data_IF_390904234218
#
_entry.id   IF_390904234218
#
_cell.length_a   1.000
_cell.length_b   1.000
_cell.length_c   1.000
_cell.angle_alpha   90.00
_cell.angle_beta   90.00
_cell.angle_gamma   90.00
#
_symmetry.space_group_name_H-M   'P 1'
#
loop_
_entity.id
_entity.type
_entity.pdbx_description
1 polymer ?
#
# COMPACT_ATOMS: atom_id res chain seq x y z
N UNK A 1 3.38 11.21 29.62
CA UNK A 1 4.30 11.37 28.16
C UNK A 1 4.95 10.15 27.64
N UNK A 2 4.97 8.97 26.61
CA UNK A 2 5.64 7.67 26.98
C UNK A 2 7.23 8.22 26.62
N UNK A 3 7.96 8.82 27.03
CA UNK A 3 9.55 8.07 26.39
C UNK A 3 9.93 6.78 26.07
N UNK A 4 9.90 6.86 24.66
CA UNK A 4 10.86 5.37 24.20
C UNK A 4 12.06 5.72 24.91
N UNK A 5 11.95 3.97 25.51
CA UNK A 5 13.82 4.07 26.10
C UNK A 5 15.04 4.10 24.99
N UNK A 6 15.81 4.59 25.97
CA UNK A 6 17.16 4.60 24.98
C UNK A 6 17.59 3.56 24.40
N UNK A 7 17.33 2.57 24.73
CA UNK A 7 17.61 1.01 24.04
C UNK A 7 17.08 0.83 22.86
N UNK A 8 15.04 1.29 22.39
CA UNK A 8 14.51 1.19 21.57
C UNK A 8 15.14 2.17 20.18
N UNK A 9 15.26 3.49 21.06
CA UNK A 9 16.09 4.45 20.03
C UNK A 9 17.34 3.91 19.11
N UNK A 10 18.21 3.29 19.99
CA UNK A 10 19.64 3.14 19.72
C UNK A 10 19.34 1.90 18.36
N UNK A 11 18.24 0.67 19.05
CA UNK A 11 18.16 -0.76 17.96
C UNK A 11 17.66 -0.12 16.79
N UNK A 12 16.65 0.91 17.03
CA UNK A 12 16.05 1.24 15.59
C UNK A 12 17.42 2.02 14.81
N UNK A 13 18.15 2.58 15.42
CA UNK A 13 19.08 3.46 14.35
C UNK A 13 20.18 2.23 14.07
N UNK A 14 20.85 1.39 14.98
CA UNK A 14 21.22 -0.03 14.25
C UNK A 14 20.96 -0.81 13.40
N UNK A 15 19.18 -0.78 13.45
CA UNK A 15 18.47 -1.59 12.48
C UNK A 15 18.58 -1.12 10.68
N UNK A 16 18.58 0.54 11.18
CA UNK A 16 18.61 1.31 9.81
C UNK A 16 19.96 1.50 9.21
N UNK A 17 20.69 1.44 10.00
CA UNK A 17 22.30 1.59 9.52
C UNK A 17 22.66 0.26 8.95
N UNK A 18 22.21 -1.16 9.59
CA UNK A 18 22.59 -2.38 8.97
C UNK A 18 21.81 -2.57 7.74
N UNK A 19 20.41 -2.43 7.82
CA UNK A 19 19.90 -1.89 6.34
C UNK A 19 20.46 -1.39 5.14
N UNK A 20 20.83 -0.62 5.24
CA UNK A 20 21.33 1.03 3.71
C UNK A 20 22.56 0.13 4.08
N UNK A 21 23.89 -0.05 4.96
CA UNK A 21 24.76 -0.80 5.00
C UNK A 21 24.43 -2.12 4.15
N UNK A 22 24.05 -2.86 3.89
CA UNK A 22 23.56 -4.03 3.21
C UNK A 22 23.31 -3.67 1.85
N UNK A 23 22.27 -3.15 1.65
CA UNK A 23 22.11 -2.56 0.48
C UNK A 23 23.01 -1.99 -0.56
N UNK A 24 23.98 -0.58 -0.01
CA UNK A 24 25.12 -0.52 -0.63
C UNK A 24 26.53 -1.51 -0.57
N UNK A 25 26.37 -2.61 -0.04
CA UNK A 25 27.26 -3.72 0.08
C UNK A 25 26.92 -4.27 -1.21
N UNK A 26 25.73 -4.74 -1.01
CA UNK A 26 25.49 -5.66 -1.97
C UNK A 26 24.77 -4.71 -3.38
N UNK A 27 24.69 -4.22 -3.56
CA UNK A 27 24.76 -2.99 -4.70
C UNK A 27 25.83 -3.00 -5.52
N UNK A 28 27.26 -2.87 -4.45
CA UNK A 28 28.26 -2.96 -5.03
C UNK A 28 29.16 -4.14 -5.39
N UNK A 29 28.78 -5.00 -4.51
CA UNK A 29 29.20 -6.52 -4.83
C UNK A 29 28.63 -7.78 -5.98
N UNK A 30 26.76 -7.00 -6.29
CA UNK A 30 26.09 -7.30 -7.30
C UNK A 30 25.76 -6.76 -8.13
N UNK A 31 26.31 -5.39 -8.66
CA UNK A 31 26.20 -4.59 -9.46
C UNK A 31 26.82 -5.54 -10.96
N UNK A 32 26.25 -6.45 -10.91
CA UNK A 32 25.82 -6.69 -12.44
C UNK A 32 25.46 -5.90 -13.76
N UNK A 33 25.87 -5.36 -14.58
CA UNK A 33 25.71 -4.70 -15.99
C UNK A 33 24.10 -5.40 -16.07
N UNK A 34 23.93 -6.19 -15.41
CA UNK A 34 22.24 -7.36 -16.15
C UNK A 34 21.17 -6.84 -15.93
N UNK A 35 20.42 -5.33 -15.64
CA UNK A 35 19.16 -4.89 -15.72
C UNK A 35 19.55 -3.61 -16.31
N UNK A 36 18.56 -3.31 -17.84
CA UNK A 36 18.51 -1.89 -17.58
C UNK A 36 17.06 -1.58 -16.99
N UNK A 37 16.95 -2.01 -15.94
CA UNK A 37 16.28 -1.12 -14.89
C UNK A 37 16.26 0.02 -15.05
N UNK A 38 15.19 1.16 -15.33
CA UNK A 38 15.31 2.28 -15.84
C UNK A 38 15.61 3.04 -14.76
N UNK A 39 16.68 3.61 -14.57
CA UNK A 39 17.30 4.31 -14.11
C UNK A 39 16.67 5.25 -12.71
N UNK A 40 15.23 5.61 -13.21
CA UNK A 40 13.97 6.60 -12.82
C UNK A 40 13.74 5.30 -11.94
N UNK A 41 13.18 4.11 -11.90
CA UNK A 41 12.65 3.57 -11.07
C UNK A 41 13.68 3.16 -9.78
N UNK A 42 14.88 3.06 -9.75
CA UNK A 42 15.94 2.93 -8.63
C UNK A 42 15.83 4.29 -8.13
N UNK A 43 16.33 5.79 -8.69
CA UNK A 43 15.98 6.71 -8.09
C UNK A 43 14.88 6.96 -7.28
N UNK A 44 13.30 6.79 -7.69
CA UNK A 44 12.35 6.58 -6.89
C UNK A 44 12.16 5.76 -5.77
N UNK A 45 13.08 4.86 -6.03
CA UNK A 45 13.21 3.63 -4.38
C UNK A 45 14.25 4.51 -3.51
N UNK A 46 15.46 5.01 -4.30
CA UNK A 46 16.26 5.86 -3.11
C UNK A 46 15.85 6.53 -2.85
N UNK A 47 15.16 7.82 -3.47
CA UNK A 47 13.81 9.22 -2.41
C UNK A 47 13.23 8.28 -1.31
N UNK A 48 12.39 7.28 -1.50
CA UNK A 48 11.38 6.97 -0.38
C UNK A 48 11.86 6.42 0.70
N UNK A 49 12.99 5.33 0.64
CA UNK A 49 14.49 4.79 1.31
C UNK A 49 14.97 6.31 2.25
N UNK A 50 15.46 6.98 1.49
CA UNK A 50 16.01 8.27 2.07
C UNK A 50 15.58 9.15 3.14
N UNK A 51 14.18 9.53 2.46
CA UNK A 51 13.01 10.18 3.47
C UNK A 51 12.49 9.64 4.60
N UNK A 52 12.30 8.16 4.41
CA UNK A 52 11.67 7.27 5.54
C UNK A 52 13.09 7.36 6.74
N UNK A 53 14.49 6.96 5.97
CA UNK A 53 15.58 6.54 6.83
C UNK A 53 15.80 8.06 7.71
N UNK A 54 15.80 9.43 6.99
CA UNK A 54 15.59 10.27 7.39
C UNK A 54 14.68 10.77 8.65
N UNK A 55 13.27 10.40 8.66
CA UNK A 55 12.70 10.23 9.56
C UNK A 55 12.95 9.29 11.04
N UNK A 56 13.75 8.58 10.59
CA UNK A 56 13.98 7.47 11.78
C UNK A 56 15.36 8.45 12.51
N UNK A 57 16.36 8.61 11.61
CA UNK A 57 17.40 9.54 11.98
C UNK A 57 16.74 10.97 12.83
N UNK A 58 16.04 11.52 12.74
CA UNK A 58 15.05 12.87 13.39
C UNK A 58 14.84 11.91 14.62
N UNK A 59 14.36 11.06 14.71
CA UNK A 59 13.94 10.29 15.66
C UNK A 59 14.34 9.69 16.79
N UNK A 60 15.63 9.01 16.51
CA UNK A 60 16.70 8.68 17.46
C UNK A 60 18.13 9.82 17.72
N UNK A 61 17.65 11.07 16.81
CA UNK A 61 18.66 12.06 17.43
C UNK A 61 17.90 13.38 18.23
N UNK A 62 16.65 13.53 17.59
CA UNK A 62 16.20 14.43 17.86
C UNK A 62 14.65 14.34 18.66
N UNK A 63 14.80 13.15 19.80
CA UNK A 63 13.24 12.32 19.68
C UNK A 63 12.57 13.55 20.28
N UNK A 64 12.45 14.50 20.83
CA UNK A 64 11.73 15.84 21.31
C UNK A 64 10.48 16.36 20.10
N UNK A 65 10.89 16.50 18.87
CA UNK A 65 10.59 16.79 17.60
C UNK A 65 8.91 15.96 17.55
N UNK A 66 9.76 14.45 18.21
CA UNK A 66 8.60 13.19 17.87
C UNK A 66 7.99 12.61 18.65
N UNK A 67 8.45 13.06 20.42
CA UNK A 67 7.66 12.79 21.44
C UNK A 67 6.30 12.46 21.39
N UNK A 68 5.74 13.80 20.75
CA UNK A 68 4.00 14.12 21.13
C UNK A 68 3.29 13.02 20.41
N UNK A 69 3.88 12.42 19.28
CA UNK A 69 3.02 11.20 18.42
C UNK A 69 3.48 10.43 18.73
N UNK A 70 4.15 9.84 20.09
CA UNK A 70 4.37 8.33 20.45
C UNK A 70 3.19 7.83 20.92
N UNK A 71 2.79 6.86 20.55
CA UNK A 71 2.00 6.23 21.51
C UNK A 71 2.28 5.18 22.48
N UNK A 72 1.65 4.77 23.43
CA UNK A 72 1.18 3.33 24.30
C UNK A 72 1.28 2.16 23.46
N UNK A 73 2.70 1.37 23.68
CA UNK A 73 2.48 -0.11 23.45
C UNK A 73 3.39 -0.19 24.11
N UNK A 74 3.33 -1.98 24.83
CA UNK A 74 3.84 -2.44 25.96
C UNK A 74 4.96 -2.81 25.59
N UNK A 75 6.15 -2.90 26.02
CA UNK A 75 7.60 -3.64 26.34
C UNK A 75 7.46 -4.30 25.41
N UNK A 76 6.84 -5.95 25.53
CA UNK A 76 7.46 -7.21 25.44
C UNK A 76 6.64 -6.74 23.74
N UNK A 77 5.49 -6.21 23.03
CA UNK A 77 4.58 -5.76 21.84
C UNK A 77 5.61 -5.19 21.02
N UNK A 78 6.47 -4.10 21.58
CA UNK A 78 7.49 -3.36 21.08
C UNK A 78 8.79 -3.97 20.73
N UNK A 79 9.28 -4.81 21.68
CA UNK A 79 10.12 -5.56 21.07
C UNK A 79 10.55 -6.93 20.20
N UNK A 80 8.61 -7.37 20.09
CA UNK A 80 8.56 -8.61 19.32
C UNK A 80 8.38 -7.78 17.81
N UNK A 81 8.89 -6.22 17.50
CA UNK A 81 8.88 -5.90 16.35
C UNK A 81 9.96 -6.24 15.71
N UNK A 82 10.73 -6.41 16.12
CA UNK A 82 12.18 -6.83 15.89
C UNK A 82 12.42 -7.69 15.10
N UNK A 83 11.42 -8.86 15.38
CA UNK A 83 11.82 -10.05 14.50
C UNK A 83 11.24 -10.11 13.33
N UNK A 84 10.16 -9.34 13.16
CA UNK A 84 10.05 -8.99 11.60
C UNK A 84 10.54 -8.00 11.05
N UNK A 85 11.28 -7.24 11.69
CA UNK A 85 12.83 -6.35 10.85
C UNK A 85 13.68 -7.34 10.37
N UNK A 86 14.33 -8.21 11.37
CA UNK A 86 15.37 -9.55 10.84
C UNK A 86 14.84 -10.31 9.65
N UNK A 87 13.87 -10.46 9.46
CA UNK A 87 12.91 -11.01 8.69
C UNK A 87 13.04 -10.72 7.33
N UNK A 88 12.66 -9.12 7.03
CA UNK A 88 12.73 -8.28 6.09
C UNK A 88 14.38 -8.33 5.90
N UNK A 89 15.79 -7.70 6.56
CA UNK A 89 17.04 -7.59 6.28
C UNK A 89 17.20 -9.02 5.87
N UNK A 90 16.71 -9.92 6.00
CA UNK A 90 16.84 -11.76 5.30
C UNK A 90 16.56 -11.87 4.38
N UNK A 91 14.89 -11.35 3.77
CA UNK A 91 14.45 -11.35 2.55
C UNK A 91 14.96 -10.09 1.94
N UNK A 92 15.35 -9.48 1.89
CA UNK A 92 16.29 -7.93 1.32
C UNK A 92 17.41 -9.07 0.75
N UNK A 93 18.26 -9.95 1.57
CA UNK A 93 20.01 -10.35 0.93
C UNK A 93 19.24 -11.39 0.06
N UNK A 94 18.32 -12.38 0.69
CA UNK A 94 17.44 -13.34 -0.65
C UNK A 94 16.88 -12.54 -1.96
N UNK A 95 16.04 -11.75 -1.74
CA UNK A 95 15.80 -11.22 -2.93
C UNK A 95 16.88 -10.32 -3.87
N UNK A 96 18.44 -10.20 -3.05
CA UNK A 96 19.15 -9.45 -4.19
C UNK A 96 20.00 -10.49 -4.52
N UNK A 97 20.55 -11.54 -4.01
CA UNK A 97 20.39 -13.01 -4.65
C UNK A 97 19.76 -13.93 -5.53
N UNK A 98 18.88 -13.49 -5.24
CA UNK A 98 17.46 -14.15 -6.55
C UNK A 98 17.08 -13.19 -8.31
N UNK A 99 17.17 -13.76 -9.18
CA UNK A 99 17.14 -13.56 -10.29
C UNK A 99 15.83 -13.84 -11.44
N UNK A 100 15.60 -12.87 -12.56
CA UNK A 100 14.62 -12.81 -13.39
C UNK A 100 15.23 -12.29 -14.81
N UNK A 101 15.63 -13.64 -15.34
CA UNK A 101 16.25 -13.03 -16.54
C UNK A 101 15.23 -13.86 -18.04
N UNK A 102 15.48 -13.28 -18.95
CA UNK A 102 14.94 -13.98 -20.56
C UNK A 102 16.19 -14.94 -20.15
N UNK A 103 15.30 -16.14 -20.85
CA UNK A 103 16.17 -17.67 -21.22
C UNK A 103 16.05 -17.60 -22.80
N UNK A 104 17.16 -18.54 -22.93
CA UNK A 104 17.46 -18.24 -24.75
C UNK A 104 16.65 -18.62 -25.53
N UNK A 105 15.80 -19.77 -24.52
CA UNK A 105 14.52 -19.83 -25.37
C UNK A 105 12.64 -18.78 -25.89
N UNK A 106 13.28 -17.87 -25.29
CA UNK A 106 12.58 -16.88 -24.97
C UNK A 106 11.43 -16.79 -23.14
N UNK A 107 11.75 -17.59 -22.71
CA UNK A 107 10.98 -18.01 -21.72
C UNK A 107 11.86 -17.20 -20.49
N UNK A 108 11.29 -16.86 -19.33
CA UNK A 108 11.50 -16.23 -18.19
C UNK A 108 12.07 -17.60 -17.10
N UNK A 109 13.32 -16.95 -16.94
CA UNK A 109 13.98 -17.95 -15.87
C UNK A 109 13.97 -17.20 -14.81
N UNK A 110 13.22 -17.24 -13.57
CA UNK A 110 12.95 -16.71 -12.24
C UNK A 110 13.17 -17.64 -11.23
N UNK A 111 14.36 -16.90 -10.36
CA UNK A 111 15.18 -18.05 -9.25
C UNK A 111 14.72 -17.34 -8.33
N UNK A 112 14.63 -18.41 -7.11
CA UNK A 112 14.71 -17.50 -6.20
C UNK A 112 13.36 -16.94 -5.38
N UNK A 113 13.08 -15.70 -4.64
CA UNK A 113 11.81 -15.24 -4.61
C UNK A 113 10.94 -14.81 -5.67
N UNK A 114 11.71 -14.79 -6.73
CA UNK A 114 10.72 -14.16 -8.05
C UNK A 114 10.28 -15.38 -8.87
N UNK A 115 10.32 -16.25 -8.06
CA UNK A 115 9.52 -17.17 -8.23
C UNK A 115 8.54 -17.23 -7.88
N UNK A 116 8.03 -16.12 -6.95
CA UNK A 116 6.96 -16.51 -6.18
C UNK A 116 6.29 -15.22 -6.33
N UNK A 117 6.80 -13.80 -6.40
CA UNK A 117 6.54 -12.64 -6.57
C UNK A 117 7.66 -12.02 -7.58
N UNK A 118 7.03 -10.65 -8.00
CA UNK A 118 7.66 -9.54 -9.04
C UNK A 118 8.40 -9.12 -8.26
N UNK A 119 7.95 -7.99 -6.95
CA UNK A 119 8.80 -7.32 -6.25
C UNK A 119 8.94 -7.62 -5.07
N UNK A 120 10.10 -8.69 -5.05
CA UNK A 120 10.58 -9.27 -3.96
C UNK A 120 11.46 -8.26 -3.26
N UNK A 121 12.30 -7.64 -3.55
CA UNK A 121 12.66 -6.80 -2.89
C UNK A 121 11.99 -5.41 -2.14
N UNK A 122 11.07 -4.99 -2.65
CA UNK A 122 10.50 -4.10 -2.30
C UNK A 122 9.26 -4.60 -1.11
N UNK A 123 9.26 -5.14 -1.54
CA UNK A 123 8.16 -6.80 -0.45
C UNK A 123 9.43 -6.49 1.30
N UNK A 124 10.46 -7.11 0.78
CA UNK A 124 11.20 -7.29 2.08
C UNK A 124 11.73 -5.84 2.62
N UNK A 125 11.55 -4.80 1.44
CA UNK A 125 11.70 -3.01 2.40
C UNK A 125 10.68 -3.04 2.93
N UNK A 126 9.21 -3.19 2.71
CA UNK A 126 8.35 -3.00 3.11
C UNK A 126 8.12 -3.19 4.55
N UNK A 127 8.51 -4.61 5.05
CA UNK A 127 7.87 -5.36 5.85
C UNK A 127 8.97 -4.76 6.77
N UNK A 128 10.02 -4.49 6.30
CA UNK A 128 11.50 -3.98 7.44
C UNK A 128 11.16 -2.35 8.04
N UNK A 129 10.20 -1.66 6.83
CA UNK A 129 9.71 -0.33 7.27
C UNK A 129 8.62 -0.35 8.37
N UNK A 130 7.39 -1.57 8.17
CA UNK A 130 6.42 -1.12 8.90
C UNK A 130 7.32 -1.78 10.24
N UNK A 131 8.05 -3.09 10.66
CA UNK A 131 8.45 -2.93 11.67
C UNK A 131 9.50 -2.49 12.52
N UNK A 132 10.58 -1.31 11.74
CA UNK A 132 11.08 -0.39 12.64
C UNK A 132 9.77 0.51 12.53
N UNK A 133 8.88 0.77 12.02
CA UNK A 133 8.34 2.47 12.37
C UNK A 133 7.54 1.34 13.71
N UNK A 134 6.75 -0.22 13.82
CA UNK A 134 6.08 -0.08 14.77
C UNK A 134 7.10 -0.52 16.09
N UNK A 135 8.39 -0.30 16.04
CA UNK A 135 9.35 -0.51 17.03
C UNK A 135 9.56 0.69 17.59
N UNK A 136 9.12 2.12 16.99
CA UNK A 136 9.73 3.03 17.50
C UNK A 136 8.31 3.49 18.28
N UNK A 137 6.75 2.62 17.73
CA UNK A 137 5.75 3.36 18.61
C UNK A 137 5.33 4.97 18.16
N UNK A 138 5.45 5.15 17.19
CA UNK A 138 5.08 6.46 16.88
C UNK A 138 4.24 6.63 15.85
N UNK A 139 3.13 7.52 16.01
CA UNK A 139 1.79 7.51 14.89
C UNK A 139 2.20 8.43 13.89
N UNK A 140 3.13 9.58 13.62
CA UNK A 140 3.60 10.43 12.22
C UNK A 140 4.78 9.48 11.51
N UNK A 141 5.57 8.30 11.92
CA UNK A 141 6.37 7.65 11.47
C UNK A 141 5.23 6.89 10.64
N UNK A 142 4.73 5.75 11.70
CA UNK A 142 3.66 5.30 11.15
C UNK A 142 3.04 5.60 9.94
N UNK A 143 2.48 6.61 9.83
CA UNK A 143 1.34 7.49 8.48
C UNK A 143 2.37 7.94 7.66
N UNK A 144 3.79 8.10 8.10
CA UNK A 144 4.38 8.47 6.78
C UNK A 144 5.14 6.51 6.18
N UNK A 145 4.99 5.96 7.29
CA UNK A 145 5.91 4.48 6.05
C UNK A 145 4.50 4.44 5.40
N UNK A 146 3.00 4.58 5.92
CA UNK A 146 1.88 4.07 5.12
C UNK A 146 1.85 4.85 3.91
N UNK A 147 2.20 6.33 4.01
CA UNK A 147 1.51 6.71 3.09
C UNK A 147 3.46 6.45 1.91
N UNK A 148 4.49 6.27 1.71
CA UNK A 148 5.14 5.57 1.65
C UNK A 148 5.11 4.62 0.56
N UNK A 149 4.58 3.70 1.23
CA UNK A 149 4.46 2.44 0.73
C UNK A 149 3.15 2.19 -0.15
N UNK A 150 2.26 3.47 -0.10
CA UNK A 150 1.23 3.29 -1.04
C UNK A 150 1.86 4.34 -2.21
N UNK A 151 2.99 4.99 -2.06
CA UNK A 151 3.30 5.66 -3.44
C UNK A 151 4.14 4.82 -3.82
N UNK A 152 4.48 3.65 -3.06
CA UNK A 152 5.50 2.75 -3.52
C UNK A 152 5.03 1.85 -4.49
N UNK A 153 4.13 1.31 -3.95
CA UNK A 153 3.08 0.54 -4.23
C UNK A 153 2.05 0.90 -5.90
N UNK A 154 1.93 2.24 -5.96
CA UNK A 154 1.72 2.51 -7.25
C UNK A 154 2.21 3.24 -8.44
N UNK A 155 3.30 3.97 -7.94
CA UNK A 155 4.53 4.20 -8.93
C UNK A 155 5.24 3.29 -9.49
N UNK A 156 5.78 2.73 -8.43
CA UNK A 156 6.46 1.68 -8.70
C UNK A 156 6.36 0.66 -9.67
N UNK A 157 5.85 -0.26 -9.36
CA UNK A 157 4.70 -1.09 -10.42
C UNK A 157 4.30 -1.05 -11.48
N UNK A 158 3.59 0.12 -11.54
CA UNK A 158 3.26 0.73 -12.85
C UNK A 158 4.42 0.92 -14.07
N UNK A 159 5.14 1.55 -13.45
CA UNK A 159 6.42 2.20 -14.63
C UNK A 159 7.35 1.01 -14.74
N UNK A 160 7.60 -0.33 -13.79
CA UNK A 160 8.33 -1.30 -14.31
C UNK A 160 7.66 -2.57 -14.91
N UNK A 161 6.17 -2.83 -14.73
CA UNK A 161 5.67 -3.85 -15.28
C UNK A 161 5.05 -2.95 -16.95
N UNK A 162 4.83 -2.16 -16.94
CA UNK A 162 4.62 -0.83 -18.15
C UNK A 162 6.77 -1.39 -19.26
N UNK A 163 7.58 -1.56 -18.31
CA UNK A 163 8.86 -1.16 -18.60
C UNK A 163 9.36 -3.03 -19.08
N UNK A 164 9.05 -4.08 -18.24
CA UNK A 164 9.32 -5.34 -18.80
C UNK A 164 7.88 -5.95 -19.24
N UNK A 165 6.91 -5.25 -19.70
CA UNK A 165 5.70 -5.81 -20.72
C UNK A 165 6.31 -5.21 -22.48
N UNK A 166 7.24 -4.28 -22.42
CA UNK A 166 7.65 -3.43 -23.61
C UNK A 166 9.17 -4.33 -23.71
N UNK A 167 9.59 -5.04 -22.68
CA UNK A 167 11.20 -5.68 -22.70
C UNK A 167 11.07 -7.18 -23.58
N UNK A 168 10.38 -7.85 -22.40
CA UNK A 168 9.64 -9.36 -22.63
C UNK A 168 8.78 -9.59 -22.83
N UNK A 169 7.74 -8.76 -23.76
CA UNK A 169 6.86 -9.45 -24.39
C UNK A 169 5.82 -10.14 -24.22
N UNK A 170 4.91 -10.82 -24.31
CA UNK A 170 3.79 -11.80 -23.98
C UNK A 170 4.29 -12.82 -22.60
N UNK A 171 5.69 -13.27 -22.99
CA UNK A 171 6.19 -14.17 -22.15
C UNK A 171 6.18 -13.81 -20.32
N UNK A 172 6.40 -12.54 -20.50
CA UNK A 172 6.37 -11.58 -19.49
C UNK A 172 4.84 -11.81 -18.34
N UNK A 173 4.11 -11.30 -19.22
CA UNK A 173 2.26 -11.68 -19.10
C UNK A 173 2.03 -13.09 -18.20
N UNK A 174 2.84 -13.92 -19.25
CA UNK A 174 2.11 -15.82 -18.43
C UNK A 174 3.03 -15.54 -17.05
N UNK A 175 4.22 -15.14 -17.29
CA UNK A 175 4.83 -15.03 -15.56
C UNK A 175 4.19 -14.28 -14.73
N UNK A 176 3.54 -13.16 -15.09
CA UNK A 176 2.74 -12.18 -14.26
C UNK A 176 1.65 -12.60 -14.12
N UNK A 177 1.14 -13.67 -14.81
CA UNK A 177 0.24 -14.33 -14.19
C UNK A 177 0.13 -15.62 -13.12
N UNK A 178 0.99 -15.97 -12.91
CA UNK A 178 1.83 -17.03 -12.17
C UNK A 178 2.62 -16.80 -10.99
N UNK A 179 2.92 -15.23 -10.70
CA UNK A 179 3.03 -14.71 -9.69
C UNK A 179 2.56 -14.01 -9.07
N UNK A 180 2.66 -13.22 -7.92
CA UNK A 180 2.03 -12.00 -7.09
C UNK A 180 2.94 -10.93 -6.95
N UNK A 181 2.42 -9.81 -6.60
CA UNK A 181 3.36 -8.72 -6.71
C UNK A 181 4.14 -8.54 -5.76
N UNK A 182 3.77 -8.57 -4.58
CA UNK A 182 4.58 -8.62 -3.28
C UNK A 182 4.30 -9.56 -2.41
N UNK A 183 3.68 -10.77 -2.56
CA UNK A 183 3.19 -11.75 -2.15
C UNK A 183 3.02 -12.86 -3.04
N UNK A 184 3.32 -14.23 -1.95
CA UNK A 184 3.38 -15.57 -3.36
C UNK A 184 1.78 -15.58 -3.89
N UNK A 185 1.69 -15.56 -5.14
CA UNK A 185 0.06 -16.54 -5.53
C UNK A 185 -0.24 -17.38 -5.08
N UNK A 186 -1.12 -17.86 -4.54
CA UNK A 186 -1.15 -19.19 -3.80
C UNK A 186 -2.16 -19.84 -5.91
N UNK A 187 -2.42 -19.10 -6.20
CA UNK A 187 -2.87 -19.71 -7.29
C UNK A 187 -2.89 -18.44 -8.40
N UNK A 188 -2.84 -18.91 -10.16
CA UNK A 188 -2.65 -18.51 -11.34
C UNK A 188 -4.08 -17.45 -10.92
N UNK A 189 -3.56 -15.59 -10.88
CA UNK A 189 -4.35 -14.47 -10.75
C UNK A 189 -5.67 -14.66 -12.18
N UNK A 190 -6.37 -15.43 -11.58
CA UNK A 190 -7.67 -15.35 -12.52
C UNK A 190 -8.26 -13.87 -13.10
N UNK A 191 -8.03 -13.67 -14.11
CA UNK A 191 -8.16 -12.64 -14.77
C UNK A 191 -9.65 -11.97 -14.03
N UNK A 192 -9.35 -10.91 -13.45
CA UNK A 192 -11.10 -10.61 -12.33
C UNK A 192 -11.96 -9.90 -13.35
N UNK A 193 -13.02 -10.51 -14.40
CA UNK A 193 -14.00 -10.17 -14.64
C UNK A 193 -14.84 -9.00 -14.51
N UNK A 194 -14.31 -8.47 -13.00
CA UNK A 194 -15.11 -7.04 -12.58
C UNK A 194 -13.31 -6.76 -13.19
N UNK A 195 -13.54 -5.74 -13.70
CA UNK A 195 -12.52 -4.44 -13.31
C UNK A 195 -13.30 -3.45 -12.57
N UNK A 196 -12.57 -2.59 -11.40
CA UNK A 196 -12.86 -1.35 -11.01
C UNK A 196 -12.86 -0.33 -12.22
N UNK A 197 -13.62 0.60 -12.27
CA UNK A 197 -13.25 1.63 -12.95
C UNK A 197 -12.48 2.37 -13.10
N UNK A 198 -11.21 2.73 -13.67
CA UNK A 198 -10.10 3.49 -13.79
C UNK A 198 -10.02 4.86 -13.71
N UNK A 199 -11.38 5.28 -13.48
CA UNK A 199 -12.35 6.38 -14.03
C UNK A 199 -13.52 7.06 -12.93
N UNK A 200 -13.15 7.72 -12.29
CA UNK A 200 -13.96 8.32 -11.28
C UNK A 200 -14.73 9.47 -12.30
N UNK A 201 -15.86 9.13 -12.62
CA UNK A 201 -16.47 9.70 -13.28
C UNK A 201 -17.20 11.24 -12.54
N UNK A 202 -17.49 12.41 -12.74
CA UNK A 202 -17.80 13.16 -11.87
C UNK A 202 -19.23 12.80 -11.18
N UNK A 203 -20.36 12.68 -12.09
CA UNK A 203 -20.79 11.64 -10.88
C UNK A 203 -20.81 10.88 -10.01
N UNK A 204 -19.87 9.98 -9.90
CA UNK A 204 -19.37 8.89 -8.77
C UNK A 204 -18.89 9.55 -7.65
N UNK A 205 -18.12 10.81 -7.89
CA UNK A 205 -17.73 12.00 -6.67
C UNK A 205 -19.02 12.30 -6.14
N UNK A 206 -19.73 13.27 -6.89
CA UNK A 206 -21.25 13.46 -6.54
C UNK A 206 -22.35 12.88 -5.95
N UNK A 207 -21.82 11.89 -6.23
CA UNK A 207 -23.07 10.52 -5.45
C UNK A 207 -22.30 10.06 -4.49
N UNK A 208 -20.95 10.02 -3.89
CA UNK A 208 -20.23 9.74 -2.86
C UNK A 208 -20.58 10.61 -2.01
N UNK A 209 -20.07 11.86 -2.07
CA UNK A 209 -20.45 12.91 -1.43
C UNK A 209 -21.83 13.30 -0.66
N UNK A 210 -22.58 12.71 -1.69
CA UNK A 210 -24.37 12.94 -0.97
C UNK A 210 -24.55 11.76 -0.22
N UNK A 211 -23.71 10.52 -0.68
CA UNK A 211 -23.89 9.45 0.70
C UNK A 211 -23.15 10.04 1.95
N UNK A 212 -22.05 10.95 2.25
CA UNK A 212 -21.50 11.22 3.07
C UNK A 212 -22.28 12.28 3.68
N UNK A 213 -22.60 13.29 2.87
CA UNK A 213 -23.67 14.12 3.61
C UNK A 213 -24.54 13.67 4.07
N UNK A 214 -25.60 12.86 3.92
CA UNK A 214 -26.51 11.94 4.80
C UNK A 214 -25.74 11.03 5.97
N UNK A 215 -24.96 10.23 5.73
CA UNK A 215 -24.19 9.50 6.69
C UNK A 215 -23.82 10.53 7.97
N UNK A 216 -23.10 11.77 7.69
CA UNK A 216 -22.91 12.73 8.67
C UNK A 216 -24.44 13.49 9.15
N UNK A 217 -25.18 13.83 8.46
CA UNK A 217 -26.71 14.21 8.82
C UNK A 217 -27.39 13.50 9.45
N UNK A 218 -27.09 12.00 9.36
CA UNK A 218 -27.95 11.26 10.45
C UNK A 218 -26.71 11.00 11.78
N UNK A 219 -25.85 11.16 11.88
CA UNK A 219 -24.80 11.54 12.77
C UNK A 219 -24.96 12.03 13.72
N UNK A 220 -25.34 13.46 13.30
CA UNK A 220 -25.64 14.46 13.72
C UNK A 220 -27.00 14.81 14.59
N UNK A 221 -28.19 13.76 13.58
CA UNK A 221 -29.83 14.37 14.32
C UNK A 221 -29.16 12.72 15.23
N UNK A 222 -28.54 12.34 15.57
CA UNK A 222 -28.28 11.25 17.21
C UNK A 222 -27.21 11.52 18.04
N UNK A 223 -26.61 13.34 17.84
CA UNK A 223 -26.04 13.86 18.42
C UNK A 223 -24.59 13.14 19.12
N UNK A 224 -24.30 12.26 18.00
CA UNK A 224 -23.21 11.14 18.12
C UNK A 224 -22.02 12.66 18.54
N UNK A 225 -20.92 12.12 19.40
CA UNK A 225 -19.34 12.88 19.59
C UNK A 225 -18.69 12.98 18.44
N UNK A 226 -18.36 14.33 18.49
CA UNK A 226 -17.18 14.72 17.59
C UNK A 226 -16.51 13.43 16.84
N UNK A 227 -15.57 12.63 17.46
CA UNK A 227 -14.70 11.40 17.64
C UNK A 227 -15.35 10.20 16.75
N UNK A 228 -17.13 10.40 16.84
CA UNK A 228 -17.53 9.61 15.99
C UNK A 228 -17.39 9.85 14.17
N UNK A 229 -17.65 11.25 13.84
CA UNK A 229 -17.68 11.56 12.68
C UNK A 229 -15.80 11.41 11.99
N UNK A 230 -15.31 11.56 12.84
CA UNK A 230 -13.40 11.18 12.43
C UNK A 230 -13.21 9.60 12.46
N UNK A 231 -13.84 8.80 12.81
CA UNK A 231 -13.52 7.29 12.81
C UNK A 231 -14.05 7.36 11.41
N UNK A 232 -15.62 7.61 11.58
CA UNK A 232 -16.92 6.61 10.01
C UNK A 232 -16.07 7.50 8.94
N UNK A 233 -15.46 8.75 9.17
CA UNK A 233 -14.92 9.37 8.20
C UNK A 233 -13.53 9.11 7.26
N UNK A 234 -12.76 8.55 8.25
CA UNK A 234 -11.54 7.91 8.35
C UNK A 234 -11.74 6.61 7.61
N UNK A 235 -12.77 5.80 8.26
CA UNK A 235 -13.19 4.84 8.06
C UNK A 235 -13.27 4.42 6.71
N UNK A 236 -14.38 5.47 6.09
CA UNK A 236 -14.78 4.91 4.79
C UNK A 236 -13.77 5.84 3.26
N UNK A 237 -13.12 7.13 3.57
CA UNK A 237 -11.51 7.62 2.95
C UNK A 237 -10.84 5.85 2.92
N UNK A 238 -10.06 5.57 4.03
CA UNK A 238 -9.83 4.52 4.55
C UNK A 238 -9.76 3.20 3.66
N UNK A 239 -11.49 2.92 3.21
CA UNK A 239 -11.80 2.08 2.31
C UNK A 239 -11.79 2.04 1.40
N UNK A 240 -12.27 3.38 0.48
CA UNK A 240 -11.87 4.10 -0.67
C UNK A 240 -10.95 3.94 -1.12
N UNK A 241 -9.44 3.77 -0.66
CA UNK A 241 -8.52 4.24 -0.87
C UNK A 241 -7.96 2.76 -1.10
N UNK A 242 -8.46 1.66 0.02
CA UNK A 242 -7.66 0.45 -0.37
C UNK A 242 -8.57 -0.19 -1.33
N UNK A 243 -9.88 -0.10 -1.60
CA UNK A 243 -10.47 -1.03 -2.85
C UNK A 243 -9.69 -0.35 -4.01
N UNK A 244 -9.42 0.98 -4.18
CA UNK A 244 -8.53 1.82 -5.47
C UNK A 244 -7.17 1.02 -5.58
N UNK A 245 -6.56 0.56 -4.40
CA UNK A 245 -5.13 0.21 -4.21
C UNK A 245 -5.21 -1.73 -4.34
N UNK A 246 -6.28 -2.51 -3.52
CA UNK A 246 -6.20 -3.97 -3.36
C UNK A 246 -6.78 -4.16 -4.93
N UNK A 247 -7.82 -3.69 -5.75
CA UNK A 247 -8.83 -4.09 -7.24
C UNK A 247 -9.06 -5.24 -7.45
N UNK A 248 -7.97 -6.29 -6.76
CA UNK A 248 -8.19 -7.81 -7.14
C UNK A 248 -9.33 -8.34 -6.08
N UNK A 249 -9.62 -7.41 -4.56
CA UNK A 249 -10.18 -7.98 -3.49
C UNK A 249 -10.72 -7.39 -2.65
N UNK A 250 -11.90 -5.86 -3.57
CA UNK A 250 -12.20 -4.78 -3.03
C UNK A 250 -12.97 -5.04 -1.44
N UNK A 251 -13.81 -6.27 -1.16
CA UNK A 251 -14.19 -6.63 0.04
C UNK A 251 -13.65 -6.90 0.94
N UNK A 252 -12.53 -7.61 0.44
CA UNK A 252 -11.31 -8.51 1.63
C UNK A 252 -10.58 -7.07 1.97
N UNK A 253 -9.81 -6.28 0.87
CA UNK A 253 -9.79 -4.78 1.43
C UNK A 253 -9.56 -3.93 2.63
N UNK A 254 -11.22 -3.95 2.51
CA UNK A 254 -12.15 -2.89 3.62
C UNK A 254 -12.37 -3.77 4.70
N UNK A 255 -12.45 -5.23 4.83
CA UNK A 255 -12.60 -5.99 5.93
C UNK A 255 -11.16 -5.91 6.02
N UNK A 256 -9.73 -5.75 5.94
CA UNK A 256 -8.86 -5.60 6.27
C UNK A 256 -8.71 -3.91 7.34
N UNK A 257 -9.09 -2.96 6.43
CA UNK A 257 -9.32 -2.09 6.78
C UNK A 257 -10.29 -1.34 8.08
N UNK A 258 -10.88 -2.07 8.41
CA UNK A 258 -12.17 -1.73 9.66
C UNK A 258 -11.04 -2.39 10.88
N UNK A 259 -11.04 -3.63 10.30
CA UNK A 259 -9.76 -4.56 11.67
C UNK A 259 -8.87 -4.01 12.03
N UNK A 260 -8.45 -2.73 11.20
CA UNK A 260 -7.02 -2.01 11.87
C UNK A 260 -7.42 -0.78 12.36
N UNK A 261 -8.30 -0.08 11.93
CA UNK A 261 -8.88 1.15 12.16
C UNK A 261 -9.93 0.94 13.50
N UNK A 262 -10.73 0.71 13.65
CA UNK A 262 -11.54 -0.05 14.91
C UNK A 262 -10.75 -0.01 15.82
N UNK A 263 -9.81 -1.31 16.30
CA UNK A 263 -9.28 -1.10 17.41
C UNK A 263 -7.86 0.24 17.68
N UNK A 264 -7.36 0.48 16.48
CA UNK A 264 -6.69 2.24 16.20
C UNK A 264 -7.97 3.43 17.00
N UNK A 265 -9.30 3.35 16.70
CA UNK A 265 -9.99 4.60 16.94
C UNK A 265 -10.55 4.65 18.46
N UNK A 266 -10.65 2.78 18.98
CA UNK A 266 -11.14 2.81 20.50
C UNK A 266 -10.03 3.16 21.51
N UNK A 267 -8.68 2.76 20.84
CA UNK A 267 -7.43 2.95 21.99
C UNK A 267 -7.03 4.29 21.93
N UNK A 268 -7.32 5.05 20.81
CA UNK A 268 -6.84 6.54 20.67
C UNK A 268 -7.98 8.02 21.05
N UNK A 269 -9.22 7.08 21.92
CA UNK A 269 -10.20 8.02 21.95
C UNK A 269 -10.88 7.55 23.51
N UNK A 270 -11.29 6.18 23.29
CA UNK A 270 -11.34 5.55 25.01
C UNK A 270 -10.18 5.59 25.32
N UNK A 271 -9.96 6.40 26.86
CA UNK A 271 -8.97 5.98 27.82
C UNK A 271 -9.23 4.81 28.74
N UNK A 272 -8.45 3.52 27.86
CA UNK A 272 -8.87 2.56 28.00
C UNK A 272 -7.82 2.00 29.12
N UNK A 273 -8.87 1.93 30.53
CA UNK A 273 -7.74 2.14 31.92
C UNK A 273 -7.39 0.70 31.65
N UNK A 274 -5.85 0.80 32.29
CA UNK A 274 -4.89 -0.21 32.78
C UNK A 274 -5.94 -1.75 33.02
N UNK A 275 -5.65 -2.84 31.70
CA UNK A 275 -6.45 -4.03 32.19
C UNK A 275 -5.59 -5.23 32.29
N UNK A 276 -5.66 -6.02 32.74
CA UNK A 276 -4.99 -7.39 33.05
C UNK A 276 -4.60 -8.08 31.47
N UNK A 277 -3.56 -8.44 30.99
CA UNK A 277 -2.97 -8.51 29.56
C UNK A 277 -4.33 -9.57 28.73
N UNK A 278 -4.54 -10.83 29.34
CA UNK A 278 -5.94 -11.34 28.96
C UNK A 278 -6.62 -10.82 28.36
N UNK A 279 -7.20 -10.18 29.56
CA UNK A 279 -8.48 -9.36 29.07
C UNK A 279 -8.23 -8.37 27.94
N UNK A 280 -7.14 -7.55 27.86
CA UNK A 280 -6.59 -6.66 26.67
C UNK A 280 -5.96 -7.44 25.29
N UNK A 281 -5.57 -8.89 25.33
CA UNK A 281 -5.48 -9.47 24.12
C UNK A 281 -7.46 -10.39 23.66
N UNK A 282 -7.89 -10.38 24.56
CA UNK A 282 -9.71 -10.84 23.94
C UNK A 282 -10.32 -9.41 23.77
N UNK A 283 -9.85 -8.33 24.20
CA UNK A 283 -10.45 -7.07 23.95
C UNK A 283 -10.13 -6.85 22.17
N UNK A 284 -8.73 -6.49 22.03
CA UNK A 284 -8.42 -6.41 21.06
C UNK A 284 -8.36 -6.79 19.88
N UNK A 285 -8.90 -8.39 20.26
CA UNK A 285 -9.35 -10.01 19.21
C UNK A 285 -11.07 -9.35 18.47
N UNK A 286 -11.88 -9.11 20.13
CA UNK A 286 -12.92 -8.58 19.55
C UNK A 286 -12.76 -7.19 18.52
N UNK A 287 -12.63 -6.13 19.22
CA UNK A 287 -12.24 -5.32 18.20
C UNK A 287 -11.97 -5.42 16.93
N UNK A 288 -10.45 -6.20 16.85
CA UNK A 288 -10.12 -6.48 15.74
C UNK A 288 -11.38 -7.60 14.18
N UNK A 289 -12.31 -8.55 15.17
CA UNK A 289 -13.37 -8.94 14.35
C UNK A 289 -14.42 -8.00 13.93
N UNK A 290 -14.83 -7.69 15.17
CA UNK A 290 -15.97 -5.97 14.87
C UNK A 290 -15.34 -5.72 13.96
N UNK A 291 -14.11 -5.00 14.13
CA UNK A 291 -13.38 -3.93 12.53
C UNK A 291 -13.43 -4.45 11.40
N UNK A 292 -13.01 -5.58 11.58
CA UNK A 292 -13.01 -6.32 10.02
C UNK A 292 -14.91 -6.55 9.26
N UNK A 293 -16.06 -6.90 10.12
CA UNK A 293 -17.07 -6.85 10.05
C UNK A 293 -17.80 -5.90 9.37
N UNK A 294 -17.16 -5.12 10.34
CA UNK A 294 -17.95 -2.82 9.47
C UNK A 294 -17.30 -3.02 8.86
N UNK A 295 -15.67 -3.14 8.60
CA UNK A 295 -15.26 -2.77 7.52
C UNK A 295 -16.16 -3.69 5.99
N UNK A 296 -16.63 -4.53 6.05
CA UNK A 296 -17.03 -5.41 4.95
C UNK A 296 -18.08 -4.95 4.44
N UNK A 297 -18.42 -4.43 5.71
CA UNK A 297 -20.26 -3.87 5.30
C UNK A 297 -20.27 -2.80 5.14
N UNK A 298 -19.09 -1.95 5.30
CA UNK A 298 -19.21 -0.17 4.74
C UNK A 298 -18.67 -0.53 3.10
N UNK A 299 -17.72 -1.28 3.00
CA UNK A 299 -16.77 -1.58 2.08
C UNK A 299 -17.80 -2.34 0.81
N UNK A 300 -18.95 -3.02 0.84
CA UNK A 300 -20.13 -4.16 0.35
C UNK A 300 -21.06 -2.75 0.23
N UNK A 301 -21.28 -1.99 0.74
CA UNK A 301 -22.39 -0.79 0.32
C UNK A 301 -21.79 0.02 -0.73
N UNK A 302 -20.40 0.72 -0.47
CA UNK A 302 -19.74 1.27 -1.28
C UNK A 302 -19.07 0.85 -2.29
N UNK A 303 -19.01 -1.04 -2.59
CA UNK A 303 -18.99 -1.29 -3.84
C UNK A 303 -20.51 -1.13 -4.47
N UNK A 304 -21.51 -1.56 -3.91
CA UNK A 304 -22.78 -1.45 -4.32
C UNK A 304 -23.85 -0.04 -5.17
N UNK A 305 -22.86 0.88 -4.12
CA UNK A 305 -22.90 2.35 -4.77
C UNK A 305 -22.52 2.85 -5.85
N UNK A 306 -21.10 2.37 -6.17
CA UNK A 306 -20.36 2.43 -7.05
C UNK A 306 -20.96 1.87 -8.24
N UNK A 307 -21.46 0.54 -8.22
CA UNK A 307 -22.04 -0.57 -9.66
C UNK A 307 -23.17 0.44 -9.66
N UNK A 308 -24.06 0.95 -8.94
CA UNK A 308 -24.94 1.85 -8.90
C UNK A 308 -25.22 2.99 -9.98
N UNK A 309 -23.79 3.66 -9.82
CA UNK A 309 -23.31 4.58 -10.66
C UNK A 309 -23.02 4.55 -12.06
N UNK A 310 -22.33 3.12 -11.72
CA UNK A 310 -21.79 2.73 -13.18
C UNK A 310 -23.29 2.02 -13.97
N UNK A 311 -24.39 2.01 -13.60
CA UNK A 311 -25.32 1.60 -14.28
C UNK A 311 -26.13 3.05 -14.72
N UNK A 312 -26.30 3.80 -13.62
CA UNK A 312 -26.87 5.16 -14.32
C UNK A 312 -26.39 6.08 -14.89
N UNK A 313 -24.63 5.85 -15.14
CA UNK A 313 -23.62 6.97 -15.77
C UNK A 313 -24.23 7.07 -17.14
N UNK A 314 -24.47 6.17 -17.82
CA UNK A 314 -25.08 5.62 -19.44
C UNK A 314 -26.58 6.25 -19.41
N UNK A 315 -27.46 6.74 -18.77
CA UNK A 315 -28.12 7.20 -18.87
C UNK A 315 -28.36 8.61 -18.27
N UNK A 316 -27.43 9.24 -18.00
CA UNK A 316 -27.31 10.73 -17.77
C UNK A 316 -26.14 11.29 -18.39
N UNK A 317 -25.78 10.21 -19.23
CA UNK A 317 -24.57 10.88 -20.13
C UNK A 317 -25.37 11.03 -21.89
N UNK A 318 -26.33 10.43 -21.79
CA UNK A 318 -26.80 9.96 -23.44
C UNK A 318 -27.26 11.15 -23.93
N UNK A 319 -27.58 12.47 -23.24
CA UNK A 319 -27.90 13.83 -23.86
C UNK A 319 -26.72 14.44 -24.56
N UNK A 320 -25.47 14.37 -24.55
CA UNK A 320 -23.97 14.84 -24.56
C UNK A 320 -23.83 14.15 -26.23
N UNK A 321 -24.45 13.31 -26.83
CA UNK A 321 -24.01 13.63 -28.23
C UNK A 321 -24.17 14.37 -29.19
N UNK A 322 -24.36 15.85 -28.82
CA UNK A 322 -24.25 16.88 -29.56
C UNK A 322 -23.08 17.86 -29.71
N UNK A 323 -22.11 17.18 -29.91
CA UNK A 323 -20.49 17.56 -30.24
C UNK A 323 -19.77 15.87 -30.84
N UNK A 324 -20.51 15.22 -31.84
CA UNK A 324 -19.21 15.07 -32.84
C UNK A 324 -18.99 16.18 -33.43
N UNK A 325 -18.22 16.96 -33.35
CA UNK A 325 -17.40 17.61 -34.23
C UNK A 325 -17.04 16.56 -35.72
N UNK A 326 -17.09 16.92 -36.79
CA UNK A 326 -17.03 16.13 -37.44
C UNK A 326 -15.66 16.22 -37.76
N UNK A 327 -14.62 14.77 -37.30
CA UNK A 327 -13.32 14.70 -37.78
C UNK A 327 -13.62 14.84 -39.13
N UNK A 328 -13.39 16.31 -39.92
CA UNK A 328 -13.45 16.59 -40.93
C UNK A 328 -11.57 16.46 -41.02
N UNK A 329 -11.23 15.87 -41.61
CA UNK A 329 -9.44 15.72 -42.18
C UNK A 329 -8.41 16.15 -41.32
N UNK A 330 -8.51 15.45 -40.51
CA UNK A 330 -7.12 14.94 -39.84
C UNK A 330 -6.06 14.53 -40.92
N UNK A 331 -5.23 15.17 -41.54
CA UNK A 331 -4.22 14.84 -42.33
C UNK A 331 -3.86 13.15 -42.08
N UNK A 332 -4.20 12.45 -43.07
CA UNK A 332 -3.09 11.22 -42.60
C UNK A 332 -1.59 11.21 -42.59
N UNK A 333 -0.96 10.80 -41.88
CA UNK A 333 0.46 10.84 -41.50
C UNK A 333 1.08 10.35 -42.72
N UNK A 334 1.68 10.70 -43.38
CA UNK A 334 2.69 9.93 -45.24
C UNK A 334 3.31 9.18 -44.22
N UNK A 335 3.20 7.97 -44.64
CA UNK A 335 4.30 6.88 -44.13
C UNK A 335 5.46 7.05 -43.92
N UNK A 336 6.81 6.40 -43.49
CA UNK A 336 8.08 6.63 -43.75
C UNK A 336 8.05 6.32 -45.24
N UNK A 337 9.28 7.83 -45.87
CA UNK A 337 9.40 7.68 -47.01
C UNK A 337 10.53 6.59 -46.92
N UNK A 338 10.43 4.90 -48.01
CA UNK A 338 11.27 4.26 -48.26
C UNK A 338 12.67 4.89 -48.91
N UNK A 339 13.72 4.60 -48.14
CA UNK A 339 15.31 5.51 -48.37
C UNK A 339 15.73 4.35 -49.59
N UNK A 340 15.83 4.55 -50.85
CA UNK A 340 16.30 3.79 -51.93
C UNK A 340 17.58 4.37 -51.64
#
# INVERSE_FOLDING_TARGET
MFDAPQEVRTTAGYLLALSVGLIFYMRFTFARPASDVSVRSSVSRIVLCAVWGAAIIVYVRWPEVLLHWNFFMFPQVRWTTTVPAAIGILLMIWAMRSHLRAAEDGSIDAGGLYAWCRYPLDAAIGVFMVAVTLLCANWLLIALTLVLLSIHRLVIPYEMERFRRAFLGPTYDEYAARTGWFLPSAAPVKKSQYQVPSRFGLTAIMGLLTVLAFIFGALRAVEAPPVVYLFVGSEIVAICLVQILVGSSPRGGSAVTGAVLLPFWVYMTLRTPPMPMTFEIVFVITLVAFGGLLGYCIGTLAAGFFLMMDLIEPWLVRDTTVYQLPLGDLPTRKGPRESD
#
